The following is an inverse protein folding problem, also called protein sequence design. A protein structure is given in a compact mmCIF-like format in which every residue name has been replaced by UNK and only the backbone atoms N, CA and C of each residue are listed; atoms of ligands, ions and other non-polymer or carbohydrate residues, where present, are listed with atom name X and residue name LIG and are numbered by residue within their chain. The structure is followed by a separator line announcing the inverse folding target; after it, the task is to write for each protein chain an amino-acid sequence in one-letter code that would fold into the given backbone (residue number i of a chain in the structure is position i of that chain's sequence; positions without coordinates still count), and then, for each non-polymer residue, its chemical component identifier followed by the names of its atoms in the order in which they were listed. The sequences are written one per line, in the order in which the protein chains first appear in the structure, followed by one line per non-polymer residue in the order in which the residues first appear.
data_IF_411918683866
#
_entry.id   IF_411918683866
#
_cell.length_a   1.000
_cell.length_b   1.000
_cell.length_c   1.000
_cell.angle_alpha   90.00
_cell.angle_beta   90.00
_cell.angle_gamma   90.00
#
_symmetry.space_group_name_H-M   'P 1'
#
loop_
_entity.id
_entity.type
_entity.pdbx_description
1 polymer ?
#
# COMPACT_ATOMS: atom_id res chain seq x y z
N UNK A 1 12.35 -13.19 -16.38
CA UNK A 1 11.21 -13.04 -15.62
C UNK A 1 11.01 -11.64 -15.52
N UNK A 2 9.58 -11.17 -16.03
CA UNK A 2 8.83 -10.30 -15.82
C UNK A 2 8.70 -10.20 -14.41
N UNK A 3 8.88 -9.16 -13.48
CA UNK A 3 9.21 -8.96 -11.95
C UNK A 3 8.28 -9.09 -11.41
N UNK A 4 7.70 -9.46 -10.17
CA UNK A 4 7.06 -9.17 -9.65
C UNK A 4 6.32 -7.82 -9.31
N UNK A 5 7.49 -7.47 -8.86
CA UNK A 5 7.55 -5.98 -8.72
C UNK A 5 6.67 -4.93 -9.60
N UNK A 6 7.02 -5.20 -10.96
CA UNK A 6 6.21 -4.51 -11.59
C UNK A 6 4.76 -4.95 -11.95
N UNK A 7 4.29 -6.20 -11.80
CA UNK A 7 2.46 -6.50 -11.49
C UNK A 7 2.20 -5.31 -10.41
N UNK A 8 2.81 -5.55 -9.38
CA UNK A 8 2.43 -4.64 -8.45
C UNK A 8 2.45 -3.36 -8.16
N UNK A 9 3.46 -2.80 -9.27
CA UNK A 9 3.89 -1.45 -9.47
C UNK A 9 2.79 -0.77 -9.79
N UNK A 10 2.42 -1.79 -11.43
CA UNK A 10 1.07 -1.56 -11.98
C UNK A 10 -0.18 -1.68 -11.33
N UNK A 11 -0.80 -3.10 -10.77
CA UNK A 11 -2.02 -2.47 -9.90
C UNK A 11 -1.96 -1.34 -9.22
N UNK A 12 -1.18 -1.19 -8.22
CA UNK A 12 -0.80 -0.24 -6.95
C UNK A 12 -1.08 1.42 -7.99
N UNK A 13 -0.31 1.75 -9.34
CA UNK A 13 -0.66 2.63 -9.75
C UNK A 13 -2.17 2.46 -10.55
N UNK A 14 -2.72 1.78 -10.80
CA UNK A 14 -4.16 1.41 -11.90
C UNK A 14 -5.16 1.78 -10.69
N UNK A 15 -4.88 1.07 -10.21
CA UNK A 15 -5.98 1.18 -8.67
C UNK A 15 -5.38 2.16 -8.05
N UNK A 16 -4.56 3.01 -7.72
CA UNK A 16 -4.72 4.39 -7.27
C UNK A 16 -5.48 5.63 -8.37
N UNK A 17 -5.46 5.24 -9.38
CA UNK A 17 -5.80 6.14 -10.53
C UNK A 17 -7.46 6.06 -10.40
N UNK A 18 -7.83 4.36 -10.20
CA UNK A 18 -9.18 4.44 -10.76
C UNK A 18 -10.45 4.71 -9.31
N UNK A 19 -9.84 4.29 -8.42
CA UNK A 19 -10.39 4.88 -7.01
C UNK A 19 -10.65 6.10 -7.09
N UNK A 20 -9.38 6.94 -7.77
CA UNK A 20 -9.77 8.57 -7.28
C UNK A 20 -10.81 9.27 -8.18
N UNK A 21 -10.79 8.35 -9.38
CA UNK A 21 -12.13 8.15 -10.45
C UNK A 21 -13.25 8.20 -10.03
N UNK A 22 -13.62 6.93 -9.75
CA UNK A 22 -14.85 6.65 -9.26
C UNK A 22 -15.01 6.88 -7.31
N UNK A 23 -14.51 7.43 -6.87
CA UNK A 23 -14.80 8.08 -5.32
C UNK A 23 -14.23 9.28 -4.89
N UNK A 24 -14.44 10.30 -5.79
CA UNK A 24 -13.37 11.89 -5.95
C UNK A 24 -14.29 12.29 -4.57
N UNK A 25 -15.41 11.96 -3.77
CA UNK A 25 -15.19 12.80 -2.45
C UNK A 25 -14.50 12.25 -1.39
N UNK A 26 -14.41 10.94 -1.69
CA UNK A 26 -13.35 9.58 -0.52
C UNK A 26 -12.16 10.20 -0.67
N UNK A 27 -11.56 10.50 -1.91
CA UNK A 27 -10.41 10.81 -2.40
C UNK A 27 -9.86 11.96 -2.01
N UNK A 28 -10.86 13.01 -2.12
CA UNK A 28 -10.58 14.38 -1.69
C UNK A 28 -10.62 14.67 -0.08
N UNK A 29 -11.71 13.52 0.56
CA UNK A 29 -11.59 13.56 1.91
C UNK A 29 -10.57 12.78 2.80
N UNK A 30 -9.61 11.76 2.33
CA UNK A 30 -9.00 11.01 3.21
C UNK A 30 -7.54 11.06 2.37
N UNK A 31 -7.12 11.32 1.13
CA UNK A 31 -5.98 11.28 0.51
C UNK A 31 -5.82 12.58 -0.73
N UNK A 32 -6.28 13.70 -0.27
CA UNK A 32 -6.37 15.44 -1.43
C UNK A 32 -5.02 15.84 -1.13
N UNK A 33 -4.23 15.44 0.12
CA UNK A 33 -2.83 16.13 0.45
C UNK A 33 -2.14 15.16 0.76
N UNK A 34 -1.95 13.85 0.18
CA UNK A 34 -1.14 12.80 0.39
C UNK A 34 -0.77 12.72 -1.30
N UNK A 35 0.57 12.76 -1.58
CA UNK A 35 1.21 12.47 -2.86
C UNK A 35 1.39 10.90 -2.67
N UNK A 36 0.84 10.15 -2.43
CA UNK A 36 0.68 8.82 -2.57
C UNK A 36 -1.02 7.83 -2.44
N UNK A 37 -1.35 7.16 -2.96
CA UNK A 37 -2.83 6.20 -2.23
C UNK A 37 -2.32 4.97 -1.45
N UNK A 38 -1.37 4.51 -2.17
CA UNK A 38 -0.37 3.31 -1.38
C UNK A 38 0.97 3.88 -1.22
N UNK A 39 1.54 2.60 0.48
CA UNK A 39 2.53 3.53 0.76
C UNK A 39 3.47 2.28 -0.46
N UNK A 40 5.15 2.01 -0.21
CA UNK A 40 5.70 1.77 -0.75
C UNK A 40 5.91 0.66 -0.94
N UNK A 41 5.73 0.10 -0.09
CA UNK A 41 5.55 -1.45 0.66
C UNK A 41 4.56 -2.59 0.35
N UNK A 42 4.81 -3.63 -0.10
CA UNK A 42 4.06 -4.71 -0.74
C UNK A 42 4.84 -5.81 -0.10
N UNK A 43 3.52 -7.13 0.39
CA UNK A 43 3.82 -8.30 0.45
C UNK A 43 3.39 -9.71 -0.27
N UNK A 44 4.01 -10.51 -0.63
CA UNK A 44 3.24 -11.31 -1.57
C UNK A 44 4.05 -12.53 -0.95
N UNK A 45 3.09 -13.67 -1.08
CA UNK A 45 3.78 -14.86 -0.57
C UNK A 45 2.94 -15.78 -1.76
N UNK A 46 3.69 -17.25 -2.02
CA UNK A 46 2.90 -18.33 -3.06
C UNK A 46 1.46 -18.95 -1.94
N UNK A 47 0.45 -19.35 -2.20
CA UNK A 47 -0.75 -19.71 -1.73
C UNK A 47 -0.10 -21.32 -1.76
N UNK A 48 0.58 -21.59 -1.04
CA UNK A 48 0.83 -23.43 -0.77
C UNK A 48 1.66 -24.04 0.14
N UNK A 49 1.77 -22.43 1.52
CA UNK A 49 2.47 -22.41 2.60
C UNK A 49 2.42 -21.63 3.83
N UNK A 50 1.42 -20.17 3.02
CA UNK A 50 1.23 -19.27 4.06
C UNK A 50 0.11 -19.78 5.18
N UNK A 51 0.55 -19.26 6.38
CA UNK A 51 -0.02 -19.75 7.35
C UNK A 51 -0.48 -18.36 8.04
N UNK A 52 -2.16 -18.55 8.62
CA UNK A 52 -2.62 -17.11 9.12
C UNK A 52 -1.48 -16.23 10.45
N UNK A 53 -0.91 -17.35 11.47
CA UNK A 53 0.22 -16.98 11.78
C UNK A 53 1.90 -16.24 11.34
N UNK A 54 2.14 -16.51 10.23
CA UNK A 54 2.63 -15.71 9.36
C UNK A 54 2.53 -14.43 9.02
N UNK A 55 1.44 -14.23 8.14
CA UNK A 55 0.40 -13.05 7.93
C UNK A 55 0.62 -12.12 9.05
N UNK A 56 -0.13 -12.57 10.15
CA UNK A 56 -0.26 -11.99 11.63
C UNK A 56 1.19 -11.42 11.77
N UNK A 57 2.60 -12.07 12.05
CA UNK A 57 3.73 -11.56 12.08
C UNK A 57 4.16 -10.44 10.81
N UNK A 58 3.98 -10.73 9.69
CA UNK A 58 4.15 -9.82 8.74
C UNK A 58 3.41 -8.32 9.04
N UNK A 59 2.15 -8.06 9.49
CA UNK A 59 1.89 -7.47 9.84
C UNK A 59 2.08 -6.04 11.06
N UNK A 60 2.38 -6.96 12.38
CA UNK A 60 3.06 -6.80 13.57
C UNK A 60 4.41 -5.83 13.40
N UNK A 61 5.17 -6.39 12.35
CA UNK A 61 6.49 -6.26 12.11
C UNK A 61 6.62 -4.90 11.10
N UNK A 62 5.17 -4.43 10.68
CA UNK A 62 5.44 -3.26 9.85
C UNK A 62 5.83 -1.91 10.70
N UNK A 63 7.00 -1.33 11.19
CA UNK A 63 6.84 -0.11 11.14
C UNK A 63 5.90 0.72 11.13
N UNK A 64 5.14 1.02 11.89
CA UNK A 64 4.28 2.18 11.48
C UNK A 64 5.38 3.79 11.45
N UNK A 65 5.00 4.37 10.21
CA UNK A 65 5.62 5.43 9.75
C UNK A 65 5.62 6.45 11.22
N UNK A 66 7.10 6.62 11.43
CA UNK A 66 7.58 7.46 12.77
C UNK A 66 7.00 8.84 12.03
N UNK A 67 6.26 9.21 12.97
CA UNK A 67 5.80 10.73 12.36
C UNK A 67 7.30 11.51 12.86
N UNK A 68 8.15 11.80 12.13
CA UNK A 68 9.11 12.69 11.98
C UNK A 68 8.50 13.92 12.09
N UNK A 69 8.15 14.70 13.01
CA UNK A 69 8.21 15.84 13.91
C UNK A 69 9.50 17.05 12.91
N UNK A 70 9.82 17.10 12.44
CA UNK A 70 10.46 18.35 11.98
C UNK A 70 9.63 19.71 12.91
N UNK A 71 10.42 20.77 13.31
CA UNK A 71 9.92 21.74 14.30
C UNK A 71 9.90 23.06 12.71
N UNK A 72 8.83 23.68 13.00
CA UNK A 72 8.48 24.84 11.63
C UNK A 72 9.75 25.63 11.39
#
# INVERSE_FOLDING_TARGET
MGPLSKLIANLKTVSSHLIRKEFPDLAAKYFDNKPYFWTGAYFVASCGGVTVEQLKKYVENQNSPKVETLPR
#
